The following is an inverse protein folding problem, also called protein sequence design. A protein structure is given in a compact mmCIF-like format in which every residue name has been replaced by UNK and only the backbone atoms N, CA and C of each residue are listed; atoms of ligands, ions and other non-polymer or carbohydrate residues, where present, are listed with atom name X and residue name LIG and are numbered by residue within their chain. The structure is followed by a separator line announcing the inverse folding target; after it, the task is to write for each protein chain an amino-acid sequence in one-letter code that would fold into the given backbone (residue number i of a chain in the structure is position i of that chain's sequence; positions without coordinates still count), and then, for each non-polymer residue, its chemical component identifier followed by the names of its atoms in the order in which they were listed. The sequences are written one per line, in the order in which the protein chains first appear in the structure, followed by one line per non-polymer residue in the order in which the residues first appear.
data_IF_945719061815
#
_entry.id   IF_945719061815
#
_cell.length_a   1.000
_cell.length_b   1.000
_cell.length_c   1.000
_cell.angle_alpha   90.00
_cell.angle_beta   90.00
_cell.angle_gamma   90.00
#
_symmetry.space_group_name_H-M   'P 1'
#
loop_
_entity.id
_entity.type
_entity.pdbx_description
1 polymer ?
#
# COMPACT_ATOMS: atom_id res chain seq x y z
N UNK A 1 -16.62 6.96 -22.35
CA UNK A 1 -15.25 6.90 -21.15
C UNK A 1 -14.12 7.68 -21.91
N UNK A 2 -13.58 8.55 -21.18
CA UNK A 2 -12.37 8.78 -21.38
C UNK A 2 -11.02 8.00 -21.65
N UNK A 3 -10.42 7.86 -22.75
CA UNK A 3 -9.49 7.62 -23.36
C UNK A 3 -7.92 7.36 -22.52
N UNK A 4 -7.63 6.73 -21.77
CA UNK A 4 -5.95 6.72 -21.98
C UNK A 4 -5.05 5.96 -22.73
N UNK A 5 -4.11 7.24 -23.44
CA UNK A 5 -3.30 7.28 -24.02
C UNK A 5 -1.73 6.40 -23.46
N UNK A 6 -1.84 5.75 -23.22
CA UNK A 6 -0.25 5.42 -22.60
C UNK A 6 0.87 4.23 -23.34
N UNK A 7 1.30 4.61 -23.56
CA UNK A 7 2.80 3.37 -25.06
C UNK A 7 3.38 2.83 -23.50
N UNK A 8 3.52 1.52 -23.97
CA UNK A 8 4.31 1.22 -23.75
C UNK A 8 5.28 0.17 -24.90
N UNK A 9 6.95 -0.23 -24.11
CA UNK A 9 7.58 -0.84 -24.82
C UNK A 9 6.89 -2.10 -25.35
N UNK A 10 7.84 -3.24 -26.29
CA UNK A 10 7.51 -4.29 -26.49
C UNK A 10 7.44 -5.73 -25.28
N UNK A 11 8.35 -4.86 -24.81
CA UNK A 11 9.10 -6.26 -23.78
C UNK A 11 7.79 -5.80 -22.40
N UNK A 12 7.52 -4.44 -22.12
CA UNK A 12 6.33 -4.25 -21.14
C UNK A 12 5.05 -4.98 -21.47
N UNK A 13 4.84 -5.12 -22.72
CA UNK A 13 3.57 -5.00 -23.37
C UNK A 13 3.51 -6.38 -23.04
N UNK A 14 4.86 -7.21 -23.27
CA UNK A 14 4.64 -8.54 -23.08
C UNK A 14 4.32 -9.18 -21.96
N UNK A 15 4.94 -8.76 -20.65
CA UNK A 15 4.92 -8.87 -19.39
C UNK A 15 3.77 -8.63 -18.77
N UNK A 16 2.65 -7.55 -19.57
CA UNK A 16 1.10 -6.86 -19.26
C UNK A 16 0.79 -8.65 -19.50
N UNK A 17 0.81 -8.77 -21.23
CA UNK A 17 0.25 -9.53 -21.52
C UNK A 17 0.09 -11.15 -20.92
N UNK A 18 1.42 -11.41 -20.13
CA UNK A 18 1.84 -12.73 -19.58
C UNK A 18 0.93 -12.56 -18.14
N UNK A 19 1.07 -11.70 -17.60
CA UNK A 19 0.36 -11.55 -16.41
C UNK A 19 -1.42 -11.06 -16.35
N UNK A 20 -1.79 -10.56 -17.81
CA UNK A 20 -3.06 -10.94 -17.89
C UNK A 20 -3.86 -12.31 -18.17
N UNK A 21 -3.21 -13.12 -18.76
CA UNK A 21 -3.14 -14.37 -19.10
C UNK A 21 -2.95 -15.07 -18.20
N UNK A 22 -2.03 -15.07 -17.14
CA UNK A 22 -2.05 -16.13 -15.85
C UNK A 22 -3.17 -15.46 -14.82
N UNK A 23 -4.08 -14.49 -15.12
CA UNK A 23 -4.80 -14.09 -14.43
C UNK A 23 -6.20 -14.72 -15.01
N UNK A 24 -6.55 -15.15 -16.12
CA UNK A 24 -7.04 -15.23 -17.03
C UNK A 24 -7.93 -14.06 -17.66
N UNK A 25 -7.49 -13.21 -17.58
CA UNK A 25 -8.29 -11.77 -18.13
C UNK A 25 -7.54 -11.26 -19.39
N UNK A 26 -8.78 -10.61 -20.06
CA UNK A 26 -8.50 -9.67 -20.89
C UNK A 26 -7.06 -8.30 -20.52
N UNK A 27 -6.36 -8.42 -21.78
CA UNK A 27 -5.73 -6.85 -21.43
C UNK A 27 -5.84 -5.24 -20.78
N UNK A 28 -7.26 -4.85 -21.42
CA UNK A 28 -8.43 -3.84 -20.86
C UNK A 28 -8.75 -4.18 -19.49
N UNK A 29 -9.15 -5.34 -18.95
CA UNK A 29 -9.97 -5.74 -18.10
C UNK A 29 -8.58 -5.68 -16.73
N UNK A 30 -7.42 -6.26 -16.83
CA UNK A 30 -6.47 -6.44 -16.25
C UNK A 30 -6.01 -5.19 -15.87
N UNK A 31 -5.19 -3.90 -16.92
CA UNK A 31 -4.64 -2.53 -17.00
C UNK A 31 -5.95 -1.82 -15.78
N UNK A 32 -7.40 -1.99 -16.01
CA UNK A 32 -8.39 -1.63 -15.24
C UNK A 32 -8.16 -2.01 -13.99
N UNK A 33 -7.86 -2.99 -13.62
CA UNK A 33 -7.85 -3.52 -12.16
C UNK A 33 -6.83 -3.54 -11.22
N UNK A 34 -5.45 -3.05 -12.23
CA UNK A 34 -4.45 -3.01 -11.76
C UNK A 34 -4.18 -1.21 -11.24
N UNK A 35 -5.04 -0.74 -12.25
CA UNK A 35 -5.49 1.03 -11.56
C UNK A 35 -6.17 0.72 -10.65
N UNK A 36 -7.41 0.27 -10.19
CA UNK A 36 -8.46 0.19 -9.22
C UNK A 36 -7.86 -0.31 -8.33
N UNK A 37 -7.02 -1.63 -8.20
CA UNK A 37 -6.24 -2.20 -7.09
C UNK A 37 -5.04 -0.99 -6.64
N UNK A 38 -4.28 -0.52 -7.24
CA UNK A 38 -3.37 0.85 -6.66
C UNK A 38 -4.31 1.33 -6.01
N UNK A 39 -5.14 1.99 -6.35
CA UNK A 39 -6.11 3.56 -5.65
C UNK A 39 -6.21 2.55 -4.51
N UNK A 40 -6.99 1.77 -4.72
CA UNK A 40 -7.11 1.15 -3.14
C UNK A 40 -6.63 0.96 -2.04
N UNK A 41 -5.48 0.26 -2.76
CA UNK A 41 -4.44 0.18 -1.77
C UNK A 41 -3.62 1.15 -1.11
N UNK A 42 -3.37 2.74 -1.48
CA UNK A 42 -3.16 3.95 -1.44
C UNK A 42 -3.89 4.04 -0.21
N UNK A 43 -5.32 4.25 -0.39
CA UNK A 43 -6.38 4.18 0.73
C UNK A 43 -6.28 3.47 1.69
N UNK A 44 -6.03 2.23 1.49
CA UNK A 44 -6.21 1.20 2.67
C UNK A 44 -4.77 1.59 3.28
N UNK A 45 -3.61 1.77 2.99
CA UNK A 45 -2.36 1.92 3.68
C UNK A 45 -2.52 3.43 4.24
N UNK A 46 -3.16 4.19 3.62
CA UNK A 46 -3.35 5.77 4.05
C UNK A 46 -3.83 5.72 5.70
N UNK A 47 -5.16 4.95 5.76
CA UNK A 47 -6.12 4.87 6.70
C UNK A 47 -5.44 3.47 7.89
N UNK A 48 -5.07 2.41 7.33
CA UNK A 48 -3.79 2.20 8.20
C UNK A 48 -3.35 2.61 9.45
N UNK A 49 -2.42 3.57 8.29
CA UNK A 49 -1.11 4.13 8.88
C UNK A 49 -1.63 5.39 10.39
N UNK A 50 -3.02 6.13 9.59
CA UNK A 50 -3.33 7.01 10.34
C UNK A 50 -4.14 6.30 12.06
N UNK A 51 -4.58 4.90 11.93
CA UNK A 51 -4.96 4.43 12.94
C UNK A 51 -4.13 4.05 13.53
N UNK A 52 -3.19 3.12 13.07
CA UNK A 52 -1.60 2.68 14.07
C UNK A 52 -1.21 4.32 14.51
N UNK A 53 -1.27 5.36 14.14
CA UNK A 53 -0.78 6.49 15.18
C UNK A 53 -1.98 6.69 15.90
N UNK A 54 -2.97 6.78 16.00
CA UNK A 54 -4.02 6.88 17.02
C UNK A 54 -3.92 6.25 17.86
N UNK A 55 -3.63 4.84 17.69
CA UNK A 55 -3.76 4.04 18.83
C UNK A 55 -2.26 3.34 19.31
N UNK A 56 -1.60 4.14 18.61
CA UNK A 56 0.33 3.64 19.56
C UNK A 56 0.51 3.94 20.87
N UNK A 57 -0.20 5.16 21.39
CA UNK A 57 -0.18 5.48 22.45
C UNK A 57 -0.57 4.61 23.76
N UNK A 58 -1.66 4.13 23.48
CA UNK A 58 -2.65 3.35 24.44
C UNK A 58 -1.96 1.79 24.12
N UNK A 59 -1.68 1.34 23.03
CA UNK A 59 -0.89 -0.17 23.17
C UNK A 59 0.29 0.43 23.71
N UNK A 60 1.21 1.29 22.88
CA UNK A 60 3.16 1.51 24.14
C UNK A 60 2.48 1.48 25.72
N UNK A 61 1.42 1.96 26.17
CA UNK A 61 1.49 1.74 27.29
C UNK A 61 0.43 0.17 27.68
N UNK A 62 -0.33 -0.74 27.08
CA UNK A 62 -0.42 -1.47 27.60
C UNK A 62 0.76 -2.76 27.33
N UNK A 63 1.35 -2.45 26.53
CA UNK A 63 2.24 -3.35 26.11
C UNK A 63 3.70 -3.09 25.62
N UNK A 64 4.64 -2.14 27.01
CA UNK A 64 5.89 -1.87 26.91
C UNK A 64 7.11 -2.54 26.97
N UNK A 65 6.96 -3.94 26.75
CA UNK A 65 8.09 -4.58 26.03
C UNK A 65 7.85 -4.75 24.54
N UNK A 66 6.92 -4.48 24.27
CA UNK A 66 7.04 -4.78 22.09
C UNK A 66 7.16 -3.20 21.92
N UNK A 67 7.19 -1.98 22.41
CA UNK A 67 7.56 -0.52 22.43
C UNK A 67 9.39 -0.77 21.62
N UNK A 68 9.63 -0.79 20.42
CA UNK A 68 10.73 -0.84 19.88
C UNK A 68 11.89 0.39 20.51
N UNK A 69 13.19 -0.75 21.07
CA UNK A 69 14.58 -0.21 22.01
C UNK A 69 14.54 1.46 21.77
N UNK A 70 14.44 2.07 20.29
CA UNK A 70 15.04 3.24 19.82
C UNK A 70 13.71 4.35 19.80
N UNK A 71 12.68 4.10 20.64
CA UNK A 71 11.83 4.66 21.12
C UNK A 71 11.74 5.39 22.28
N UNK A 72 11.76 4.16 23.08
CA UNK A 72 12.39 4.32 24.82
C UNK A 72 12.62 5.20 25.38
N UNK A 73 14.03 6.34 24.55
CA UNK A 73 14.66 7.07 25.60
C UNK A 73 13.58 8.35 25.41
N UNK A 74 12.61 8.32 24.55
CA UNK A 74 12.12 9.86 24.05
C UNK A 74 11.06 10.71 25.35
N UNK A 75 10.99 9.52 26.44
CA UNK A 75 10.43 9.69 27.76
C UNK A 75 10.86 10.48 28.65
N UNK A 76 12.29 10.66 28.68
CA UNK A 76 12.89 10.60 29.83
C UNK A 76 13.14 12.29 30.18
N UNK A 77 13.03 12.77 29.16
CA UNK A 77 13.94 14.15 28.65
C UNK A 77 12.40 15.27 29.26
N UNK A 78 10.98 14.88 30.19
CA UNK A 78 10.16 15.67 30.12
C UNK A 78 9.62 15.91 31.92
N UNK A 79 10.80 16.10 32.76
CA UNK A 79 10.61 16.42 34.25
C UNK A 79 11.75 17.55 34.52
#
# INVERSE_FOLDING_TARGET
MPSLNVSFTDEEMEGVRAAAAAEGKSLKQYMHDLGVREMHRKRFVAGATAWADRLRGEFDEAFPDEVPPSQRDQGVTAA
#
